data_IF_248684590110
#
_entry.id   IF_248684590110
#
_cell.length_a   1.000
_cell.length_b   1.000
_cell.length_c   1.000
_cell.angle_alpha   90.00
_cell.angle_beta   90.00
_cell.angle_gamma   90.00
#
_symmetry.space_group_name_H-M   'P 1'
#
loop_
_entity.id
_entity.type
_entity.pdbx_description
1 polymer ?
#
# COMPACT_ATOMS: atom_id res chain seq x y z
N UNK A 1 -3.87 4.97 -0.40
CA UNK A 1 -4.87 4.45 -1.21
C UNK A 1 -4.21 4.18 -2.43
N UNK A 2 -5.00 2.45 -2.48
CA UNK A 2 -5.20 1.84 -3.39
C UNK A 2 -5.68 2.56 -4.92
N UNK A 3 -5.21 2.39 -6.38
CA UNK A 3 -6.42 2.98 -7.35
C UNK A 3 -7.48 1.80 -7.41
N UNK A 4 -7.20 0.82 -7.36
CA UNK A 4 -7.39 -0.60 -7.09
C UNK A 4 -7.40 -1.31 -5.81
N UNK A 5 -7.81 -1.37 -4.69
CA UNK A 5 -7.58 -2.37 -3.29
C UNK A 5 -7.50 -3.31 -3.09
N UNK A 6 -8.21 -3.84 -4.51
CA UNK A 6 -8.02 -5.60 -4.30
C UNK A 6 -6.49 -6.15 -4.75
N UNK A 7 -6.45 -5.38 -6.35
CA UNK A 7 -4.84 -5.60 -6.53
C UNK A 7 -3.68 -5.73 -5.45
N UNK A 8 -3.92 -4.63 -4.83
CA UNK A 8 -2.92 -4.43 -3.64
C UNK A 8 -3.08 -6.16 -2.47
N UNK A 9 -4.55 -6.46 -2.27
CA UNK A 9 -4.56 -7.75 -1.77
C UNK A 9 -3.91 -8.89 -2.39
N UNK A 10 -4.63 -8.97 -3.39
CA UNK A 10 -4.49 -10.05 -4.38
C UNK A 10 -2.66 -10.29 -4.56
N UNK A 11 -1.74 -9.11 -4.85
CA UNK A 11 -0.71 -8.81 -5.04
C UNK A 11 0.19 -9.73 -3.32
N UNK A 12 -0.39 -8.91 -2.39
CA UNK A 12 -0.05 -10.02 -1.18
C UNK A 12 0.11 -11.35 -0.99
N UNK A 13 -1.40 -11.97 -1.56
CA UNK A 13 -1.26 -13.33 -1.54
C UNK A 13 -0.65 -13.96 -2.63
N UNK A 14 -0.47 -13.55 -3.73
CA UNK A 14 0.68 -13.75 -4.69
C UNK A 14 2.40 -14.32 -3.59
N UNK A 15 2.19 -12.93 -2.64
CA UNK A 15 3.90 -13.62 -2.35
C UNK A 15 3.54 -14.52 -1.25
N UNK A 16 2.65 -15.01 -1.01
CA UNK A 16 2.50 -15.90 0.21
C UNK A 16 2.08 -15.47 1.36
N UNK A 17 1.81 -14.06 1.10
CA UNK A 17 0.79 -13.47 2.43
C UNK A 17 -0.56 -13.00 2.61
N UNK A 18 -1.17 -14.18 3.32
CA UNK A 18 -2.73 -14.00 3.35
C UNK A 18 -3.41 -13.25 4.74
N UNK A 19 -3.89 -12.42 4.26
CA UNK A 19 -4.56 -11.24 4.97
C UNK A 19 -5.83 -11.32 6.01
N UNK A 20 -5.59 -11.85 7.20
CA UNK A 20 -6.23 -12.22 8.08
C UNK A 20 -7.95 -11.41 8.54
N UNK A 21 -7.26 -9.95 7.91
CA UNK A 21 -8.14 -8.93 8.34
C UNK A 21 -7.75 -7.97 7.25
N UNK A 22 -8.84 -7.34 5.90
CA UNK A 22 -8.29 -6.08 5.54
C UNK A 22 -9.48 -5.04 5.68
N UNK A 23 -8.74 -3.63 5.84
CA UNK A 23 -9.53 -2.72 5.47
C UNK A 23 -9.17 -1.61 4.39
N UNK A 24 -10.45 -0.85 3.72
CA UNK A 24 -10.24 -0.17 2.76
C UNK A 24 -10.58 1.29 3.26
N UNK A 25 -9.92 2.13 2.96
CA UNK A 25 -10.28 3.70 3.19
C UNK A 25 -10.36 4.86 2.01
N UNK A 26 -11.10 5.47 1.92
CA UNK A 26 -11.42 6.59 0.99
C UNK A 26 -9.90 6.97 0.56
N UNK A 27 -10.13 7.51 -0.90
CA UNK A 27 -8.62 8.17 -1.37
C UNK A 27 -8.66 9.66 -0.96
N UNK A 28 -7.54 10.03 -0.47
CA UNK A 28 -7.04 11.06 0.02
C UNK A 28 -7.71 11.06 1.48
N UNK A 29 -8.28 10.17 2.22
CA UNK A 29 -8.52 10.09 3.52
C UNK A 29 -7.53 10.57 4.43
N UNK A 30 -7.62 11.58 5.55
CA UNK A 30 -6.73 12.13 6.37
C UNK A 30 -7.01 11.03 7.74
N UNK A 31 -5.69 10.17 7.65
CA UNK A 31 -6.08 9.10 8.72
C UNK A 31 -5.84 9.97 10.35
N UNK A 32 -6.59 9.61 11.10
CA UNK A 32 -6.63 10.28 12.57
C UNK A 32 -6.23 9.40 13.48
N UNK A 33 -5.92 9.56 14.74
CA UNK A 33 -5.56 8.67 15.53
C UNK A 33 -6.50 7.29 15.77
N UNK A 34 -7.56 8.13 16.11
CA UNK A 34 -8.94 7.38 16.05
C UNK A 34 -9.10 6.04 15.31
N UNK A 35 -8.69 6.47 13.89
CA UNK A 35 -8.71 5.19 12.44
C UNK A 35 -7.77 4.56 12.62
N UNK A 36 -6.57 4.70 13.40
CA UNK A 36 -5.77 3.54 13.70
C UNK A 36 -5.85 2.77 15.00
N UNK A 37 -6.15 3.13 16.12
CA UNK A 37 -6.66 3.04 17.13
C UNK A 37 -7.95 1.58 16.48
N UNK A 38 -8.83 2.23 16.25
CA UNK A 38 -10.05 1.06 15.51
C UNK A 38 -9.17 -0.05 14.88
N UNK A 39 -8.41 0.32 13.35
CA UNK A 39 -8.02 -0.76 12.92
C UNK A 39 -7.02 -1.36 13.78
N UNK A 40 -6.41 -1.19 14.87
CA UNK A 40 -5.33 -1.55 15.67
C UNK A 40 -6.13 -3.13 16.26
N UNK A 41 -7.70 -2.23 17.08
CA UNK A 41 -8.64 -3.19 17.74
C UNK A 41 -8.92 -4.39 16.99
N UNK A 42 -9.25 -3.68 15.64
CA UNK A 42 -10.26 -4.80 14.53
C UNK A 42 -8.97 -5.99 14.11
N UNK A 43 -8.17 -5.72 13.88
CA UNK A 43 -6.51 -6.58 13.56
C UNK A 43 -5.96 -7.14 14.67
N UNK A 44 -6.10 -7.07 15.71
CA UNK A 44 -5.76 -7.70 17.04
C UNK A 44 -7.14 -8.84 16.96
N UNK A 45 -7.82 -8.34 17.10
CA UNK A 45 -9.61 -9.21 16.90
C UNK A 45 -9.17 -10.22 15.87
N UNK A 46 -8.93 -10.21 14.95
CA UNK A 46 -8.56 -11.20 13.77
C UNK A 46 -6.94 -12.16 14.17
N UNK A 47 -6.66 -11.46 15.01
CA UNK A 47 -5.14 -12.38 15.41
C UNK A 47 -3.96 -11.90 14.43
N UNK A 48 -4.31 -10.33 14.16
CA UNK A 48 -3.03 -9.88 13.50
C UNK A 48 -2.15 -9.93 14.01
N UNK A 49 -0.52 -9.94 13.10
CA UNK A 49 0.79 -10.29 13.83
C UNK A 49 1.42 -8.65 13.82
N UNK A 50 0.97 -8.37 12.33
CA UNK A 50 1.49 -6.88 11.95
C UNK A 50 -0.02 -6.51 10.90
N UNK A 51 0.42 -4.98 10.24
CA UNK A 51 -0.21 -4.26 9.65
C UNK A 51 0.92 -4.14 8.49
N UNK A 52 -0.27 -4.39 7.20
CA UNK A 52 0.78 -4.32 5.67
C UNK A 52 0.03 -3.18 5.51
N UNK A 53 0.69 -2.02 4.71
CA UNK A 53 0.35 -0.84 4.14
C UNK A 53 1.01 -0.35 2.94
N UNK A 54 0.38 0.57 2.00
CA UNK A 54 1.08 0.84 0.73
C UNK A 54 2.44 2.35 1.31
N UNK A 55 3.21 2.63 0.41
CA UNK A 55 4.15 3.28 0.60
C UNK A 55 3.22 4.76 0.25
N UNK A 56 2.21 5.15 0.06
CA UNK A 56 1.49 6.44 -0.25
C UNK A 56 1.00 6.11 0.72
N UNK A 57 0.23 5.37 1.56
CA UNK A 57 -0.88 5.62 3.15
C UNK A 57 0.34 5.62 3.67
N UNK A 58 1.56 4.71 4.02
CA UNK A 58 2.46 5.13 4.96
C UNK A 58 3.54 6.49 5.45
N UNK A 59 2.95 7.13 4.09
CA UNK A 59 3.40 9.21 4.50
C UNK A 59 2.89 9.56 5.35
N UNK A 60 1.31 9.19 5.28
CA UNK A 60 -0.14 9.78 6.12
C UNK A 60 -0.16 9.22 7.23
N UNK A 61 0.68 8.30 7.79
CA UNK A 61 0.70 7.16 8.78
C UNK A 61 1.93 7.43 10.26
N UNK A 62 3.02 8.13 9.37
CA UNK A 62 4.33 8.56 9.49
C UNK A 62 4.04 9.11 11.40
N UNK A 63 3.42 9.91 11.66
CA UNK A 63 2.81 10.72 12.90
C UNK A 63 1.71 10.00 13.47
N UNK A 64 1.65 8.51 13.37
CA UNK A 64 0.23 7.76 13.99
C UNK A 64 0.87 7.16 14.74
N UNK A 65 0.57 6.40 16.14
CA UNK A 65 1.20 5.57 17.21
C UNK A 65 0.51 3.72 16.55
N UNK A 66 0.88 3.10 16.35
CA UNK A 66 0.89 1.62 16.75
C UNK A 66 0.90 0.53 17.42
N UNK A 67 -0.10 0.37 17.80
CA UNK A 67 0.34 -1.04 18.71
C UNK A 67 1.06 -2.29 18.20
N UNK A 68 0.51 -2.24 16.59
CA UNK A 68 1.49 -3.76 16.08
C UNK A 68 2.37 -3.07 15.18
N UNK A 69 3.38 -3.87 14.66
CA UNK A 69 4.57 -3.40 14.08
C UNK A 69 3.52 -3.36 12.04
N UNK A 70 3.98 -1.94 11.81
CA UNK A 70 2.88 -1.46 10.40
C UNK A 70 4.53 -1.45 9.60
N UNK A 71 4.44 -2.45 8.79
CA UNK A 71 5.16 -2.87 7.06
C UNK A 71 4.50 -2.17 6.22
N UNK A 72 5.32 -1.35 5.18
CA UNK A 72 5.15 -0.96 4.20
C UNK A 72 5.48 -2.07 2.82
N UNK A 73 4.61 -2.17 2.11
CA UNK A 73 4.82 -3.16 0.88
C UNK A 73 5.41 -2.59 -0.07
N UNK A 74 6.70 -2.88 -0.09
CA UNK A 74 7.58 -1.98 -1.37
C UNK A 74 7.33 -3.14 -2.92
N UNK A 75 6.77 -2.23 -3.69
CA UNK A 75 6.80 -2.09 -4.61
C UNK A 75 7.51 -1.63 -6.33
N UNK A 76 8.03 -2.50 -6.79
CA UNK A 76 9.27 -1.68 -8.00
C UNK A 76 8.33 -2.14 -9.19
N UNK A 77 8.49 -0.95 -10.31
CA UNK A 77 7.98 -0.82 -11.75
C UNK A 77 9.35 -1.83 -12.62
N UNK A 78 9.60 -2.40 -12.98
CA UNK A 78 10.40 -3.33 -14.20
C UNK A 78 9.77 -2.82 -15.46
N UNK A 79 10.45 -2.39 -16.11
CA UNK A 79 9.96 -1.74 -17.75
C UNK A 79 10.78 -2.93 -18.60
N UNK A 80 10.23 -4.00 -18.96
CA UNK A 80 10.83 -4.70 -20.49
C UNK A 80 11.11 -3.50 -21.63
N UNK A 81 12.82 -4.26 -21.96
CA UNK A 81 13.02 -3.10 -23.22
C UNK A 81 12.65 -1.36 -22.53
N UNK A 82 13.38 -0.70 -21.02
CA UNK A 82 13.58 0.14 -21.22
C UNK A 82 13.66 1.05 -22.03
N UNK A 83 14.91 1.57 -22.62
CA UNK A 83 15.38 1.93 -23.91
C UNK A 83 15.07 2.42 -24.77
N UNK A 84 14.16 1.27 -25.01
CA UNK A 84 13.03 1.69 -26.23
C UNK A 84 12.08 2.51 -25.91
N UNK A 85 11.33 2.34 -24.85
CA UNK A 85 10.52 3.43 -24.53
C UNK A 85 11.15 4.93 -24.28
N UNK A 86 12.44 4.45 -23.29
CA UNK A 86 12.58 5.89 -23.44
C UNK A 86 12.89 6.66 -24.93
N UNK A 87 13.27 5.62 -25.92
CA UNK A 87 13.50 6.62 -27.05
C UNK A 87 12.31 7.34 -27.62
N UNK A 88 11.30 6.30 -27.72
CA UNK A 88 10.11 6.74 -28.20
C UNK A 88 9.20 8.19 -27.58
N UNK A 89 10.09 8.20 -25.64
CA UNK A 89 9.27 9.40 -25.28
C UNK A 89 10.19 10.88 -25.87
N UNK A 90 11.21 10.62 -26.28
CA UNK A 90 12.50 11.50 -26.27
C UNK A 90 12.02 12.21 -28.06
N UNK A 91 11.84 11.17 -28.69
CA UNK A 91 11.25 11.18 -30.28
C UNK A 91 9.69 12.74 -30.09
N UNK A 92 8.58 11.50 -29.45
CA UNK A 92 7.63 12.34 -29.09
C UNK A 92 7.60 13.55 -28.91
N UNK A 93 8.84 13.44 -27.42
CA UNK A 93 8.81 15.43 -26.93
C UNK A 93 9.72 15.94 -27.46
N UNK A 94 10.43 16.08 -28.96
CA UNK A 94 11.09 16.44 -29.75
C UNK A 94 10.20 17.25 -30.95
N UNK A 95 9.00 16.50 -31.29
CA UNK A 95 7.68 17.20 -32.29
C UNK A 95 6.74 17.93 -32.12
#
# INVERSE_FOLDING_TARGET
AVGNPESFFELLRRTGIDPVFTRTLPDHHQYTQADVDSLMQESKKAGAQSIITTAKDAVKLQQRKFELPCCVLNIEISIEEEDKIIQMVDAAAAA
#
